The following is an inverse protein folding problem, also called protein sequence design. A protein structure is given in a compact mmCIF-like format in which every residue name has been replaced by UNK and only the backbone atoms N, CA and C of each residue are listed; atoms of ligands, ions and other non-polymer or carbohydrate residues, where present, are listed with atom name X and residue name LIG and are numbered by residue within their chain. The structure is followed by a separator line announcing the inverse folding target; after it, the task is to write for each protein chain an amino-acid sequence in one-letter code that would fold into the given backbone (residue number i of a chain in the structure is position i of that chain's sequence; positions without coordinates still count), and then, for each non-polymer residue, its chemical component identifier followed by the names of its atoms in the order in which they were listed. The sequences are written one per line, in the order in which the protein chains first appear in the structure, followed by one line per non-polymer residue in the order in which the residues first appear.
data_IF_460422805456
#
_entry.id   IF_460422805456
#
_cell.length_a   1.000
_cell.length_b   1.000
_cell.length_c   1.000
_cell.angle_alpha   90.00
_cell.angle_beta   90.00
_cell.angle_gamma   90.00
#
_symmetry.space_group_name_H-M   'P 1'
#
loop_
_entity.id
_entity.type
_entity.pdbx_description
1 polymer ?
#
# COMPACT_ATOMS: atom_id res chain seq x y z
N UNK A 1 5.18 -8.02 -35.37
CA UNK A 1 3.71 -8.31 -35.00
C UNK A 1 4.03 -8.71 -33.42
N UNK A 2 3.02 -7.80 -32.33
CA UNK A 2 3.69 -8.78 -30.77
C UNK A 2 2.02 -8.82 -30.70
N UNK A 3 0.75 -8.98 -31.62
CA UNK A 3 -0.41 -9.11 -31.49
C UNK A 3 -0.39 -10.23 -29.99
N UNK A 4 0.20 -11.59 -30.35
CA UNK A 4 0.15 -12.42 -29.46
C UNK A 4 0.81 -12.26 -27.98
N UNK A 5 2.04 -11.75 -27.73
CA UNK A 5 2.24 -10.63 -26.95
C UNK A 5 0.97 -10.14 -25.76
N UNK A 6 0.61 -9.17 -26.43
CA UNK A 6 -0.28 -8.47 -25.82
C UNK A 6 -1.54 -9.04 -25.44
N UNK A 7 -1.66 -9.59 -26.32
CA UNK A 7 -3.56 -10.80 -25.33
C UNK A 7 -2.58 -11.75 -24.16
N UNK A 8 -1.44 -11.91 -24.03
CA UNK A 8 -0.89 -12.40 -22.86
C UNK A 8 -0.70 -11.89 -21.93
N UNK A 9 -0.28 -10.46 -22.07
CA UNK A 9 -0.11 -8.99 -21.26
C UNK A 9 -1.45 -8.45 -20.44
N UNK A 10 -2.49 -8.86 -21.13
CA UNK A 10 -3.40 -8.46 -20.66
C UNK A 10 -4.35 -9.17 -20.18
N UNK A 11 -4.00 -11.21 -20.07
CA UNK A 11 -4.57 -11.99 -19.37
C UNK A 11 -3.67 -11.80 -18.09
N UNK A 12 -2.29 -11.95 -17.93
CA UNK A 12 -1.25 -12.10 -16.77
C UNK A 12 -1.67 -10.37 -16.11
N UNK A 13 -1.71 -9.63 -16.86
CA UNK A 13 -1.70 -7.93 -16.19
C UNK A 13 -3.46 -8.03 -15.05
N UNK A 14 -4.67 -8.61 -15.53
CA UNK A 14 -5.50 -8.68 -15.00
C UNK A 14 -5.30 -10.26 -13.74
N UNK A 15 -4.65 -11.34 -14.38
CA UNK A 15 -4.62 -12.19 -12.79
C UNK A 15 -3.72 -11.41 -11.69
N UNK A 16 -2.88 -10.98 -12.31
CA UNK A 16 -1.76 -10.30 -11.42
C UNK A 16 -1.87 -9.01 -10.33
N UNK A 17 -2.98 -8.64 -11.26
CA UNK A 17 -4.16 -7.32 -10.54
C UNK A 17 -4.90 -7.68 -9.61
N UNK A 18 -5.71 -8.75 -9.67
CA UNK A 18 -6.54 -9.57 -8.41
C UNK A 18 -5.90 -10.69 -7.95
N UNK A 19 -5.03 -10.70 -7.90
CA UNK A 19 -3.99 -11.84 -7.00
C UNK A 19 -3.65 -10.48 -5.95
N UNK A 20 -3.44 -9.02 -6.40
CA UNK A 20 -2.72 -8.06 -5.82
C UNK A 20 -3.99 -7.91 -5.32
N UNK A 21 -4.81 -7.61 -5.20
CA UNK A 21 -5.96 -7.02 -4.70
C UNK A 21 -6.35 -7.81 -3.11
N UNK A 22 -6.37 -9.27 -3.85
CA UNK A 22 -6.34 -10.28 -2.51
C UNK A 22 -5.31 -10.17 -1.62
N UNK A 23 -4.07 -9.86 -1.70
CA UNK A 23 -3.37 -9.60 -0.66
C UNK A 23 -3.31 -8.02 -0.30
N UNK A 24 -3.84 -6.87 -0.94
CA UNK A 24 -4.01 -5.62 -0.59
C UNK A 24 -5.45 -4.94 0.22
N UNK A 25 -6.26 -6.20 0.28
CA UNK A 25 -7.74 -6.11 0.79
C UNK A 25 -7.31 -6.76 2.35
N UNK A 26 -6.72 -7.03 3.07
CA UNK A 26 -6.80 -7.32 4.45
C UNK A 26 -7.29 -6.10 5.33
N UNK A 27 -7.98 -6.43 5.69
CA UNK A 27 -8.33 -4.65 6.66
C UNK A 27 -7.47 -3.97 7.46
N UNK A 28 -7.03 -2.80 6.72
CA UNK A 28 -6.23 -1.60 7.61
C UNK A 28 -7.12 -1.77 8.89
N UNK A 29 -6.03 -2.22 10.17
CA UNK A 29 -6.19 -1.76 11.69
C UNK A 29 -5.67 -1.04 11.91
N UNK A 30 -6.09 0.13 12.92
CA UNK A 30 -5.26 0.85 13.53
C UNK A 30 -3.94 0.64 14.40
N UNK A 31 -3.07 0.80 13.54
CA UNK A 31 -1.32 0.43 14.34
C UNK A 31 -1.43 0.85 15.58
N UNK A 32 -1.96 0.92 16.63
CA UNK A 32 -1.81 1.52 17.72
C UNK A 32 -0.75 0.79 18.80
N UNK A 33 0.62 0.83 17.95
CA UNK A 33 1.74 0.85 18.75
C UNK A 33 3.14 0.51 17.79
N UNK A 34 2.56 0.66 16.21
CA UNK A 34 3.41 0.52 15.44
C UNK A 34 3.59 1.19 13.92
N UNK A 35 4.09 2.08 13.91
CA UNK A 35 4.21 2.89 12.73
C UNK A 35 5.14 1.87 11.28
N UNK A 36 3.92 1.84 10.13
CA UNK A 36 4.57 0.92 9.31
C UNK A 36 3.87 -0.45 9.36
N UNK A 37 3.24 -0.55 10.08
CA UNK A 37 2.80 -2.22 10.17
C UNK A 37 0.80 -1.62 9.94
N UNK A 38 0.74 -1.44 8.39
CA UNK A 38 -0.51 -1.17 8.22
C UNK A 38 -1.81 -2.18 8.21
N UNK A 39 -1.51 -3.80 8.58
CA UNK A 39 -2.26 -4.52 8.58
C UNK A 39 -2.50 -5.49 9.75
N UNK A 40 -1.74 -5.03 10.66
CA UNK A 40 -1.65 -5.14 12.22
C UNK A 40 -1.24 -6.50 12.37
N UNK A 41 -0.24 -7.34 11.04
CA UNK A 41 0.30 -8.60 11.88
C UNK A 41 1.57 -8.62 12.15
N UNK A 42 2.11 -7.50 13.17
CA UNK A 42 3.73 -7.26 13.55
C UNK A 42 4.74 -7.56 13.37
N UNK A 43 4.54 -7.07 11.69
CA UNK A 43 5.74 -7.38 10.82
C UNK A 43 5.32 -6.72 9.54
N UNK A 44 6.24 -5.54 9.68
CA UNK A 44 6.35 -4.85 8.73
C UNK A 44 7.19 -4.93 7.29
N UNK A 45 6.39 -5.01 6.05
CA UNK A 45 6.83 -5.99 4.59
C UNK A 45 6.40 -5.73 3.60
N UNK A 46 6.46 -6.16 2.77
CA UNK A 46 5.61 -6.20 1.49
C UNK A 46 4.42 -5.84 1.36
N UNK A 47 2.97 -6.65 2.18
CA UNK A 47 2.13 -6.47 2.52
C UNK A 47 1.64 -4.66 3.16
N UNK A 48 2.58 -4.50 3.80
CA UNK A 48 2.71 -2.91 4.27
C UNK A 48 2.81 -2.20 3.04
N UNK A 49 3.97 -2.24 2.72
CA UNK A 49 4.26 -1.46 1.38
C UNK A 49 3.03 -1.95 0.23
N UNK A 50 2.56 -2.63 0.13
CA UNK A 50 0.89 -2.80 -1.11
C UNK A 50 0.55 -1.62 -0.11
N UNK A 51 -0.25 -2.18 0.84
CA UNK A 51 -1.43 -0.89 1.51
C UNK A 51 -0.80 0.29 1.39
N UNK A 52 0.31 0.81 1.64
CA UNK A 52 0.51 1.89 1.14
C UNK A 52 0.45 2.91 -0.25
N UNK A 53 1.10 1.65 -1.06
CA UNK A 53 0.77 1.77 -2.78
C UNK A 53 -0.45 2.32 -3.59
N UNK A 54 -1.10 1.54 -3.29
CA UNK A 54 -2.73 1.56 -3.08
C UNK A 54 -3.32 3.02 -3.03
N UNK A 55 -2.69 3.55 -1.78
CA UNK A 55 -3.09 4.94 -1.20
C UNK A 55 -2.40 6.03 -1.72
N UNK A 56 -0.98 5.53 -2.94
CA UNK A 56 0.24 6.78 -3.51
C UNK A 56 -0.40 7.64 -4.21
N UNK A 57 -0.12 8.99 -3.70
CA UNK A 57 -0.53 10.19 -4.25
C UNK A 57 -1.77 10.72 -3.88
N UNK A 58 -2.64 10.14 -3.09
CA UNK A 58 -3.93 10.57 -2.52
C UNK A 58 -3.45 11.51 -0.79
N UNK A 59 -4.82 12.38 -0.67
CA UNK A 59 -4.87 12.98 -0.08
C UNK A 59 -5.55 12.81 1.28
N UNK A 60 -4.97 12.38 2.50
CA UNK A 60 -5.64 12.10 4.00
C UNK A 60 -6.82 12.68 4.66
N UNK A 61 -6.93 14.01 3.65
CA UNK A 61 -7.65 15.03 4.17
C UNK A 61 -8.51 15.65 2.93
N UNK A 62 -10.04 16.05 3.06
CA UNK A 62 -10.23 16.90 1.89
C UNK A 62 -11.92 15.54 2.09
N UNK A 63 -12.95 16.39 0.75
CA UNK A 63 -14.43 15.79 0.77
C UNK A 63 -14.47 14.88 -0.45
N UNK A 64 -13.26 14.08 -1.07
CA UNK A 64 -13.48 12.83 -1.54
C UNK A 64 -13.42 11.07 -1.11
N UNK A 65 -12.97 10.41 -2.19
CA UNK A 65 -12.06 9.43 -1.76
C UNK A 65 -10.99 9.83 -0.78
N UNK A 66 -10.63 9.46 0.37
CA UNK A 66 -9.91 9.88 1.26
C UNK A 66 -8.76 9.00 1.80
N UNK A 67 -7.51 8.91 1.41
CA UNK A 67 -7.03 7.92 2.17
C UNK A 67 -6.42 7.81 3.69
N UNK A 68 -6.53 6.65 3.99
CA UNK A 68 -6.53 6.51 5.41
C UNK A 68 -5.23 7.06 6.04
N UNK A 69 -5.76 7.84 7.10
CA UNK A 69 -4.54 9.15 7.70
C UNK A 69 -3.28 8.07 8.25
N UNK A 70 -3.45 6.46 8.63
CA UNK A 70 -2.90 5.84 8.83
C UNK A 70 -1.70 5.13 8.42
N UNK A 71 -2.30 5.74 7.03
CA UNK A 71 -0.75 5.63 5.85
C UNK A 71 0.01 6.96 5.70
N UNK A 72 -0.43 8.12 6.52
CA UNK A 72 0.23 9.23 6.24
C UNK A 72 1.51 9.21 7.62
N UNK A 73 2.62 8.52 7.37
CA UNK A 73 3.85 8.46 8.38
C UNK A 73 3.96 9.99 9.20
N UNK A 74 4.48 10.97 8.29
CA UNK A 74 4.74 12.16 8.45
C UNK A 74 4.04 13.18 8.58
N UNK A 75 2.89 13.21 8.64
CA UNK A 75 1.29 13.60 8.66
C UNK A 75 1.36 15.19 8.12
N UNK A 76 2.01 14.92 6.81
CA UNK A 76 2.03 16.00 5.96
C UNK A 76 0.49 16.42 4.91
N UNK A 77 0.05 15.00 5.09
CA UNK A 77 -1.95 14.96 4.57
C UNK A 77 -1.51 14.73 3.42
N UNK A 78 -0.68 13.91 2.74
CA UNK A 78 -0.15 13.11 1.33
C UNK A 78 0.24 12.12 1.84
N UNK A 79 -0.18 10.90 0.83
CA UNK A 79 0.45 9.99 1.03
C UNK A 79 1.63 9.57 -0.53
N UNK A 80 2.72 9.66 -0.19
CA UNK A 80 3.82 9.51 -0.63
C UNK A 80 5.07 9.41 -0.44
N UNK A 81 6.11 9.85 -1.27
CA UNK A 81 7.61 9.59 -1.81
C UNK A 81 8.14 9.27 -0.18
N UNK A 82 7.98 10.49 0.71
CA UNK A 82 7.97 10.80 2.72
C UNK A 82 7.53 9.50 3.28
N UNK A 83 6.47 9.35 2.89
CA UNK A 83 5.72 8.02 3.77
C UNK A 83 5.90 6.61 3.39
N UNK A 84 6.73 6.35 2.32
CA UNK A 84 7.67 5.34 1.51
C UNK A 84 8.96 5.00 2.02
N UNK A 85 9.28 6.29 2.59
CA UNK A 85 10.75 6.11 3.24
C UNK A 85 10.56 5.75 4.28
N UNK A 86 9.87 6.40 5.00
CA UNK A 86 9.38 6.51 6.31
C UNK A 86 9.26 4.75 6.79
N UNK A 87 7.89 4.00 5.67
CA UNK A 87 8.17 2.69 6.03
C UNK A 87 9.72 1.90 5.99
N UNK A 88 10.40 2.31 4.73
CA UNK A 88 11.68 1.71 4.64
C UNK A 88 12.40 1.62 5.86
N UNK A 89 12.13 2.90 6.66
CA UNK A 89 13.15 2.84 7.69
C UNK A 89 13.09 2.04 8.56
N UNK A 90 12.18 1.53 8.89
CA UNK A 90 11.51 0.18 9.76
C UNK A 90 11.34 -1.02 9.30
N UNK A 91 11.55 -1.19 7.88
CA UNK A 91 11.56 -2.77 6.96
C UNK A 91 12.13 -3.67 8.05
N UNK A 92 10.72 -5.08 7.89
CA UNK A 92 11.44 -5.99 8.91
C UNK A 92 11.55 -6.06 10.15
N UNK A 93 11.80 -4.94 11.18
CA UNK A 93 11.86 -4.70 12.22
C UNK A 93 10.64 -5.06 12.90
N UNK A 94 10.57 -5.53 14.00
CA UNK A 94 9.82 -6.54 14.39
C UNK A 94 8.91 -5.75 15.29
N UNK A 95 7.46 -5.76 15.57
CA UNK A 95 6.84 -5.28 16.66
C UNK A 95 6.37 -6.29 17.63
#
# INVERSE_FOLDING_TARGET
DDFPGRAIGQVVGIDAFLLAESYAFPLLVDPTNCAGDFNADQVRNLYDLLLLLVHFGESTSGGGNVAPATLDLDSDGMISTSDLLGLLTVWGVPC
#
